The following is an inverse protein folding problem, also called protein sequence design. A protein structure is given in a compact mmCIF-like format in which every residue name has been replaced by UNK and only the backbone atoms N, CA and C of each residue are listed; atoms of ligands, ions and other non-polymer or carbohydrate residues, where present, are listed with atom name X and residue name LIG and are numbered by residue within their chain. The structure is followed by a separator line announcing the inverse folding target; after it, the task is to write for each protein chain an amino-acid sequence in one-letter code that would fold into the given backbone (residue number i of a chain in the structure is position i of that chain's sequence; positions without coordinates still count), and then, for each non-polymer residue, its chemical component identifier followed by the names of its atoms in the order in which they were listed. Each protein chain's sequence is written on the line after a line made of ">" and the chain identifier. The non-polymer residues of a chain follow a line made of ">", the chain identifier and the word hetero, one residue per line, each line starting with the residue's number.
data_IF_476996967032
#
_entry.id   IF_476996967032
#
_cell.length_a   1.000
_cell.length_b   1.000
_cell.length_c   1.000
_cell.angle_alpha   90.00
_cell.angle_beta   90.00
_cell.angle_gamma   90.00
#
_symmetry.space_group_name_H-M   'P 1'
#
loop_
_entity.id
_entity.type
_entity.pdbx_description
1 polymer ?
#
# COMPACT_ATOMS: atom_id res chain seq x y z
N UNK A 1 23.05 -41.04 16.34
CA UNK A 1 23.90 -40.81 14.58
C UNK A 1 23.52 -39.71 13.99
N UNK A 2 24.07 -38.74 13.76
CA UNK A 2 24.72 -38.61 12.85
C UNK A 2 23.84 -37.59 11.73
N UNK A 3 23.86 -36.51 11.30
CA UNK A 3 24.65 -35.74 10.91
C UNK A 3 24.39 -34.43 10.38
N UNK A 4 25.00 -33.33 11.62
CA UNK A 4 25.03 -31.78 11.24
C UNK A 4 26.56 -31.34 12.17
N UNK A 5 27.39 -31.50 11.89
CA UNK A 5 28.63 -31.10 12.28
C UNK A 5 30.02 -31.02 11.17
N UNK A 6 29.42 -30.24 10.30
CA UNK A 6 30.33 -29.58 8.73
C UNK A 6 30.45 -28.36 8.70
N UNK A 7 30.38 -27.56 9.80
CA UNK A 7 31.06 -26.40 9.60
C UNK A 7 30.62 -25.13 10.77
N UNK A 8 31.92 -25.23 11.70
CA UNK A 8 31.25 -24.99 13.20
C UNK A 8 31.50 -23.47 13.11
N UNK A 9 30.33 -22.72 12.15
CA UNK A 9 29.75 -21.80 12.83
C UNK A 9 28.33 -21.45 13.40
N UNK A 10 28.42 -21.91 14.49
CA UNK A 10 27.01 -21.47 15.40
C UNK A 10 26.64 -20.23 15.09
N UNK A 11 25.51 -20.00 14.37
CA UNK A 11 25.27 -18.29 14.04
C UNK A 11 24.36 -17.60 15.32
N UNK A 12 25.23 -17.71 15.94
CA UNK A 12 23.95 -16.95 17.69
C UNK A 12 23.70 -15.84 17.07
N UNK A 13 22.27 -15.82 17.06
CA UNK A 13 21.76 -14.56 16.47
C UNK A 13 22.53 -13.23 17.33
N UNK A 14 22.79 -12.33 16.32
CA UNK A 14 23.33 -10.99 16.72
C UNK A 14 22.90 -10.35 17.88
N UNK A 15 21.64 -10.83 18.93
CA UNK A 15 20.58 -10.32 19.47
C UNK A 15 19.67 -11.23 20.17
N UNK A 16 19.44 -10.84 21.51
CA UNK A 16 18.42 -11.97 22.64
C UNK A 16 16.93 -12.40 21.93
N UNK A 17 16.64 -13.81 21.95
CA UNK A 17 15.27 -14.35 21.62
C UNK A 17 14.38 -13.10 21.25
N UNK A 18 13.98 -12.42 22.68
CA UNK A 18 13.02 -11.18 22.58
C UNK A 18 13.36 -10.39 21.02
N UNK A 19 14.36 -9.79 21.14
CA UNK A 19 14.75 -8.89 19.81
C UNK A 19 14.71 -9.61 18.52
N UNK A 20 14.64 -11.07 18.66
CA UNK A 20 14.94 -11.55 17.53
C UNK A 20 13.45 -12.00 17.13
N UNK A 21 12.42 -12.50 17.89
CA UNK A 21 11.18 -12.56 17.67
C UNK A 21 10.42 -11.01 17.35
N UNK A 22 10.98 -9.41 17.71
CA UNK A 22 10.52 -8.52 17.36
C UNK A 22 10.73 -8.46 15.94
N UNK A 23 12.04 -8.64 15.55
CA UNK A 23 12.59 -8.66 14.21
C UNK A 23 11.90 -9.44 12.96
N UNK A 24 11.34 -10.29 13.61
CA UNK A 24 10.87 -11.39 12.46
C UNK A 24 9.13 -10.81 12.40
N UNK A 25 8.42 -9.69 13.43
CA UNK A 25 7.29 -9.32 13.77
C UNK A 25 7.22 -8.32 13.14
N UNK A 26 8.71 -7.40 12.80
CA UNK A 26 8.67 -5.88 12.15
C UNK A 26 8.86 -6.47 10.43
N UNK A 27 9.64 -7.64 10.28
CA UNK A 27 9.90 -8.43 9.12
C UNK A 27 8.49 -8.91 8.35
N UNK A 28 7.76 -9.16 9.21
CA UNK A 28 6.19 -9.46 8.81
C UNK A 28 5.10 -8.53 8.36
N UNK A 29 5.49 -7.55 9.67
CA UNK A 29 4.50 -5.83 9.24
C UNK A 29 4.90 -5.49 7.94
N UNK A 30 6.37 -4.93 7.79
CA UNK A 30 6.50 -4.35 6.45
C UNK A 30 6.42 -5.20 5.40
N UNK A 31 6.39 -6.47 5.15
CA UNK A 31 5.96 -7.36 4.21
C UNK A 31 3.85 -7.50 3.94
N UNK A 32 3.30 -7.03 4.94
CA UNK A 32 2.24 -7.22 4.76
C UNK A 32 1.51 -5.87 4.70
N UNK A 33 2.48 -5.03 4.73
CA UNK A 33 2.19 -2.97 4.21
C UNK A 33 2.02 -2.99 2.95
N UNK A 34 3.50 -3.36 2.00
CA UNK A 34 3.37 -3.77 0.85
C UNK A 34 2.94 -4.45 0.36
N UNK A 35 2.37 -5.93 0.47
CA UNK A 35 0.86 -6.69 -0.01
C UNK A 35 -0.08 -5.77 -0.24
N UNK A 36 -0.44 -5.31 0.70
CA UNK A 36 -1.90 -4.59 1.26
C UNK A 36 -1.83 -3.50 0.49
N UNK A 37 -0.82 -2.88 0.25
CA UNK A 37 -0.81 -1.18 -0.69
C UNK A 37 -0.96 -1.80 -2.04
N UNK A 38 -0.18 -2.53 -2.78
CA UNK A 38 -0.50 -3.44 -3.89
C UNK A 38 -1.80 -3.77 -4.18
N UNK A 39 -2.50 -4.25 -3.36
CA UNK A 39 -3.90 -4.82 -3.58
C UNK A 39 -5.18 -3.64 -3.40
N UNK A 40 -4.63 -2.84 -2.91
CA UNK A 40 -5.30 -1.53 -2.44
C UNK A 40 -5.21 -1.00 -4.01
N UNK A 41 -4.10 -0.51 -4.55
CA UNK A 41 -3.70 0.06 -6.06
C UNK A 41 -4.78 -0.88 -7.13
N UNK A 42 -4.65 -2.51 -7.20
CA UNK A 42 -5.27 -3.10 -7.73
C UNK A 42 -6.99 -2.82 -7.80
N UNK A 43 -8.10 -2.69 -6.37
CA UNK A 43 -8.47 -2.74 -6.27
C UNK A 43 -9.26 -1.49 -6.74
N UNK A 44 -8.57 -0.20 -6.54
CA UNK A 44 -8.98 0.94 -7.42
C UNK A 44 -8.58 1.03 -9.16
N UNK A 45 -7.80 0.48 -9.33
CA UNK A 45 -7.67 0.02 -10.93
C UNK A 45 -9.40 -0.68 -11.20
N UNK A 46 -9.56 -1.85 -10.82
CA UNK A 46 -11.20 -2.23 -11.05
C UNK A 46 -11.94 -1.72 -11.25
N UNK A 47 -12.12 -0.28 -9.95
CA UNK A 47 -13.33 0.23 -9.95
C UNK A 47 -13.45 1.39 -10.88
N UNK A 48 -12.13 2.20 -11.65
CA UNK A 48 -11.63 2.69 -12.85
C UNK A 48 -12.08 2.17 -13.67
N UNK A 49 -11.53 1.06 -14.25
CA UNK A 49 -11.81 0.67 -15.34
C UNK A 49 -12.98 -0.35 -15.57
N UNK A 50 -13.70 -0.99 -14.47
CA UNK A 50 -15.00 -1.49 -14.91
C UNK A 50 -16.48 -0.87 -14.39
N UNK A 51 -16.04 0.44 -14.04
CA UNK A 51 -16.69 1.33 -13.46
C UNK A 51 -16.98 2.50 -13.82
N UNK A 52 -15.59 3.40 -13.80
CA UNK A 52 -16.08 4.41 -14.43
C UNK A 52 -15.35 4.90 -15.80
N UNK A 53 -14.55 3.80 -16.39
CA UNK A 53 -14.84 3.77 -18.32
C UNK A 53 -15.90 3.46 -18.74
N UNK A 54 -16.55 2.73 -18.17
CA UNK A 54 -17.62 1.70 -19.46
C UNK A 54 -18.52 2.91 -19.00
N UNK A 55 -18.98 3.46 -17.49
CA UNK A 55 -19.94 4.44 -17.74
C UNK A 55 -19.68 5.73 -18.53
N UNK A 56 -18.82 6.42 -18.41
CA UNK A 56 -17.91 7.36 -19.16
C UNK A 56 -18.56 7.24 -21.16
N UNK A 57 -17.98 5.92 -21.42
CA UNK A 57 -18.34 5.80 -22.97
C UNK A 57 -19.82 5.53 -22.80
N UNK A 58 -20.42 4.78 -22.34
CA UNK A 58 -22.07 4.40 -22.35
C UNK A 58 -22.63 5.66 -22.29
N UNK A 59 -21.80 7.04 -21.49
CA UNK A 59 -23.00 8.29 -21.72
C UNK A 59 -24.09 8.26 -20.60
N UNK A 60 -23.97 7.18 -19.88
CA UNK A 60 -25.14 6.90 -18.24
C UNK A 60 -25.30 8.10 -17.51
N UNK A 61 -23.91 9.13 -17.46
CA UNK A 61 -24.35 10.02 -16.45
C UNK A 61 -22.89 11.08 -17.03
N UNK A 62 -23.12 12.57 -16.89
CA UNK A 62 -22.22 13.48 -17.13
C UNK A 62 -20.94 13.63 -16.42
N UNK A 63 -19.76 14.00 -17.04
CA UNK A 63 -18.09 13.77 -16.50
C UNK A 63 -18.36 14.95 -15.19
N UNK A 64 -19.43 15.70 -14.88
CA UNK A 64 -19.58 16.04 -13.61
C UNK A 64 -20.50 14.93 -12.77
N UNK A 65 -21.28 14.19 -12.89
CA UNK A 65 -21.74 13.30 -12.02
C UNK A 65 -20.98 11.72 -11.69
N UNK A 66 -20.22 11.93 -12.66
CA UNK A 66 -18.94 10.96 -12.85
C UNK A 66 -17.96 11.49 -11.65
N UNK A 67 -17.35 12.50 -11.86
CA UNK A 67 -16.86 13.56 -10.71
C UNK A 67 -17.26 13.44 -9.22
N UNK A 68 -18.59 13.50 -9.30
CA UNK A 68 -19.12 13.52 -8.01
C UNK A 68 -19.22 12.35 -7.15
N UNK A 69 -19.37 11.16 -8.19
CA UNK A 69 -19.08 9.78 -7.40
C UNK A 69 -17.62 8.94 -7.68
N UNK A 70 -17.21 8.98 -8.62
CA UNK A 70 -15.66 8.89 -8.40
C UNK A 70 -14.79 9.45 -7.93
N UNK A 71 -14.69 10.88 -7.93
CA UNK A 71 -13.60 12.30 -6.55
C UNK A 71 -12.94 12.39 -7.88
N UNK A 72 -11.77 12.07 -7.02
CA UNK A 72 -10.18 11.96 -7.57
C UNK A 72 -9.96 10.59 -7.67
N UNK A 73 -10.80 9.84 -7.63
CA UNK A 73 -9.91 8.45 -7.89
C UNK A 73 -8.85 8.28 -8.39
N UNK A 74 -8.84 8.49 -9.79
CA UNK A 74 -7.57 8.74 -10.52
C UNK A 74 -6.53 9.29 -10.14
N UNK A 75 -6.32 10.54 -9.52
CA UNK A 75 -5.37 11.29 -8.33
C UNK A 75 -4.92 9.69 -7.38
N UNK A 76 -5.76 9.39 -6.69
CA UNK A 76 -5.91 8.60 -5.93
C UNK A 76 -4.99 7.10 -5.80
N UNK A 77 -5.29 6.50 -7.10
CA UNK A 77 -4.97 5.81 -7.62
C UNK A 77 -3.53 5.71 -8.04
N UNK A 78 -2.97 6.71 -8.85
CA UNK A 78 -1.67 6.97 -8.80
C UNK A 78 -0.46 7.66 -7.77
N UNK A 79 -1.01 7.83 -6.91
CA UNK A 79 -0.47 8.07 -5.65
C UNK A 79 -0.03 6.58 -4.83
N UNK A 80 -1.69 5.82 -4.85
CA UNK A 80 -1.59 4.73 -4.14
C UNK A 80 -0.08 3.96 -5.02
N UNK A 81 -0.52 3.53 -6.03
CA UNK A 81 0.02 2.86 -6.90
C UNK A 81 1.71 3.47 -6.86
N UNK A 82 2.18 4.80 -6.83
CA UNK A 82 3.53 5.82 -6.54
C UNK A 82 4.17 4.84 -5.49
N UNK A 83 2.99 4.50 -4.06
CA UNK A 83 3.34 4.63 -3.08
C UNK A 83 3.79 2.90 -2.96
N UNK A 84 2.93 2.46 -3.72
CA UNK A 84 3.16 0.35 -3.42
C UNK A 84 4.82 0.34 -4.16
N UNK A 85 4.94 0.82 -4.90
CA UNK A 85 5.92 0.70 -6.06
C UNK A 85 7.40 1.42 -5.41
N UNK A 86 7.23 2.30 -4.67
CA UNK A 86 8.32 2.94 -3.77
C UNK A 86 8.78 1.86 -2.51
N UNK A 87 7.35 0.91 -1.68
CA UNK A 87 8.25 0.36 -0.80
C UNK A 87 8.26 -1.11 -1.38
N UNK A 88 8.19 -1.42 -2.43
CA UNK A 88 8.71 -2.58 -3.09
C UNK A 88 9.46 -2.37 -3.73
N UNK A 89 9.95 -1.61 -4.41
CA UNK A 89 11.40 -1.04 -4.81
C UNK A 89 12.80 -1.52 -3.87
N UNK A 90 11.90 -0.73 -2.21
CA UNK A 90 13.07 -0.60 -1.09
C UNK A 90 13.11 -2.36 -0.59
N UNK A 91 12.44 -2.40 -0.42
CA UNK A 91 12.46 -4.30 0.00
C UNK A 91 12.96 -5.11 -1.14
N UNK A 92 12.84 -4.95 -2.79
CA UNK A 92 13.59 -5.78 -3.53
C UNK A 92 15.18 -5.79 -3.28
N UNK A 93 15.04 -3.68 -3.06
CA UNK A 93 17.10 -3.19 -2.82
C UNK A 93 17.59 -4.28 -1.77
N UNK A 94 16.45 -4.36 -0.50
CA UNK A 94 17.26 -4.96 0.78
C UNK A 94 17.23 -5.82 0.78
N UNK A 95 16.55 -7.06 0.04
CA UNK A 95 16.44 -8.58 -0.30
C UNK A 95 17.75 -8.79 -1.18
N UNK A 96 18.30 -8.01 -1.94
CA UNK A 96 18.93 -7.85 -2.80
C UNK A 96 20.37 -7.88 -2.87
N UNK A 97 20.60 -6.67 -1.78
CA UNK A 97 21.96 -6.54 -0.58
C UNK A 97 22.17 -7.83 0.46
N UNK A 98 21.18 -8.29 0.25
CA UNK A 98 21.07 -9.43 1.65
C UNK A 98 20.42 -8.78 2.92
N UNK A 99 19.83 -8.34 2.97
CA UNK A 99 19.35 -7.54 4.07
C UNK A 99 17.77 -9.19 4.36
N UNK A 100 18.27 -9.64 4.55
CA UNK A 100 16.51 -10.62 4.64
C UNK A 100 15.83 -10.39 5.63
N UNK A 101 16.05 -9.73 6.59
CA UNK A 101 15.43 -9.45 7.73
C UNK A 101 14.92 -7.54 7.55
N UNK A 102 15.35 -6.36 6.72
CA UNK A 102 14.56 -5.98 6.60
C UNK A 102 15.16 -4.68 7.36
N UNK A 103 16.10 -5.07 8.23
CA UNK A 103 16.80 -3.85 8.96
C UNK A 103 16.98 -2.62 8.54
N UNK A 104 17.30 -2.12 6.83
CA UNK A 104 17.93 -0.89 6.25
C UNK A 104 16.49 -0.18 5.68
N UNK A 105 15.23 -1.08 5.78
CA UNK A 105 14.13 -0.09 4.95
C UNK A 105 13.60 0.54 6.07
N UNK A 106 13.31 1.61 5.93
CA UNK A 106 12.86 2.90 6.39
C UNK A 106 11.50 3.23 6.03
N UNK A 107 10.10 2.29 6.32
CA UNK A 107 9.05 2.71 6.16
C UNK A 107 8.51 4.22 6.98
N UNK A 108 9.20 4.55 7.49
CA UNK A 108 8.85 5.90 7.98
C UNK A 108 9.24 6.62 7.16
N UNK A 109 10.51 6.74 6.85
CA UNK A 109 10.95 7.87 5.68
C UNK A 109 10.23 7.51 4.34
N UNK A 110 9.63 6.42 4.12
CA UNK A 110 8.95 6.06 3.15
C UNK A 110 7.70 6.49 2.91
N UNK A 111 6.95 6.57 4.08
CA UNK A 111 5.01 7.57 4.19
C UNK A 111 5.55 8.72 4.58
N UNK A 112 6.53 9.86 5.29
CA UNK A 112 6.79 10.97 5.05
C UNK A 112 6.83 10.98 3.91
N UNK A 113 7.81 11.25 2.74
CA UNK A 113 7.53 10.91 1.77
C UNK A 113 6.54 11.17 0.63
N UNK A 114 5.25 10.29 1.13
CA UNK A 114 3.74 9.52 0.39
C UNK A 114 3.23 10.71 1.47
N UNK A 115 3.45 11.61 2.26
CA UNK A 115 2.16 12.34 3.33
C UNK A 115 1.84 13.25 2.64
N UNK A 116 2.14 14.30 1.69
CA UNK A 116 0.96 14.69 0.84
C UNK A 116 0.49 14.28 0.27
N UNK A 117 0.41 12.63 -0.42
CA UNK A 117 -0.34 11.62 -1.37
C UNK A 117 -1.58 11.43 -0.23
N UNK A 118 -1.27 11.45 1.24
CA UNK A 118 -2.08 10.91 1.97
C UNK A 118 -3.20 11.68 2.56
N UNK A 119 -2.60 13.12 2.00
CA UNK A 119 -3.53 14.57 2.65
C UNK A 119 -5.10 13.98 1.28
N UNK A 120 -4.13 13.62 -0.09
CA UNK A 120 -5.36 13.47 -1.06
C UNK A 120 -7.01 12.41 -0.51
N UNK A 121 -6.47 11.26 0.26
CA UNK A 121 -7.18 10.29 0.83
C UNK A 121 -7.80 11.15 1.89
N UNK A 122 -7.47 12.18 2.91
CA UNK A 122 -8.10 12.94 3.61
C UNK A 122 -9.60 13.52 3.02
N UNK A 123 -9.37 14.16 1.79
CA UNK A 123 -10.13 15.21 0.78
C UNK A 123 -10.91 14.27 0.11
N UNK A 124 -10.57 12.86 0.06
CA UNK A 124 -11.46 11.90 -0.46
C UNK A 124 -12.56 11.09 -0.04
N UNK A 125 -12.14 11.04 1.60
CA UNK A 125 -12.54 10.35 2.62
C UNK A 125 -14.00 11.29 2.92
N UNK A 126 -13.47 12.70 3.04
CA UNK A 126 -14.95 14.18 3.59
C UNK A 126 -15.76 14.41 2.57
N UNK A 127 -14.92 14.16 1.52
CA UNK A 127 -16.00 14.38 -0.07
C UNK A 127 -16.84 12.96 -0.06
N UNK A 128 -16.74 11.78 -0.21
CA UNK A 128 -17.34 10.55 -0.27
C UNK A 128 -18.50 10.77 0.67
N UNK A 129 -18.67 10.97 2.15
CA UNK A 129 -19.38 10.82 3.41
C UNK A 129 -20.61 12.28 2.82
N UNK A 130 -19.87 13.09 2.66
CA UNK A 130 -20.87 14.02 2.16
C UNK A 130 -22.05 14.21 0.76
N UNK A 131 -21.26 13.51 -0.17
CA UNK A 131 -22.38 13.27 -1.73
C UNK A 131 -23.01 11.72 -1.95
N UNK A 132 -22.61 10.57 -0.34
CA UNK A 132 -23.54 9.99 0.06
C UNK A 132 -24.69 10.03 1.01
N UNK A 133 -24.75 11.32 1.33
CA UNK A 133 -25.59 11.77 2.22
C UNK A 133 -26.78 12.70 1.13
N UNK A 134 -25.64 13.92 0.60
CA UNK A 134 -26.36 14.26 -0.93
C UNK A 134 -27.58 13.18 -1.56
N UNK A 135 -27.07 11.93 -1.97
CA UNK A 135 -28.30 11.29 -2.65
C UNK A 135 -29.31 10.91 -1.97
N UNK A 136 -29.56 11.01 -0.84
CA UNK A 136 -30.63 10.60 0.51
C UNK A 136 -31.23 11.99 0.37
N UNK A 137 -30.82 13.15 0.06
CA UNK A 137 -31.83 14.76 0.60
C UNK A 137 -32.22 15.21 -0.85
N UNK A 138 -32.16 14.70 -2.01
CA UNK A 138 -32.89 15.24 -3.33
C UNK A 138 -34.49 14.73 -2.76
N UNK A 139 -35.28 15.42 -3.42
CA UNK A 139 -36.75 14.63 -2.89
C UNK A 139 -37.01 14.04 -3.75
#
# INVERSE_FOLDING_TARGET
>A
MSWYLLSGVMFAPLVCRKCGKKRAERKETIAEIVETEEKYGRDLRIILEEFYRPMLVAGLLTAEQLAAIFLNSEELFDNSTALADKLRDNLEIAIEQGDEDLLTVDIGKLFLEAAPMLHAFESYCTRQVGNMLGFLNDP
#
